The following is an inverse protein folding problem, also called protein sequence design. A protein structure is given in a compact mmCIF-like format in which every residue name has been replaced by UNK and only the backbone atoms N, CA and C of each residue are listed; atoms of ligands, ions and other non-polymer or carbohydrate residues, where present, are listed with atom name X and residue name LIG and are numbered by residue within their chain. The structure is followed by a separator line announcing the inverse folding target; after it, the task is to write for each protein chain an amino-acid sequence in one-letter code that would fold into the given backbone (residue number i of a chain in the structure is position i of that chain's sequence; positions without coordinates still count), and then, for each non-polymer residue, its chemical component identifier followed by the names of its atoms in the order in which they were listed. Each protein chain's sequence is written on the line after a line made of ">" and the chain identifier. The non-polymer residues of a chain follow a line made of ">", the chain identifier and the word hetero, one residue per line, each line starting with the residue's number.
data_IF_121726697738
#
_entry.id   IF_121726697738
#
_cell.length_a   1.000
_cell.length_b   1.000
_cell.length_c   1.000
_cell.angle_alpha   90.00
_cell.angle_beta   90.00
_cell.angle_gamma   90.00
#
_symmetry.space_group_name_H-M   'P 1'
#
loop_
_entity.id
_entity.type
_entity.pdbx_description
1 polymer ?
#
# COMPACT_ATOMS: atom_id res chain seq x y z
N UNK A 1 -59.30 -38.01 -58.92
CA UNK A 1 -59.31 -36.71 -58.27
C UNK A 1 -58.61 -37.06 -57.65
N UNK A 2 -56.87 -36.46 -57.44
CA UNK A 2 -56.60 -36.98 -56.28
C UNK A 2 -55.02 -36.44 -57.15
N UNK A 3 -54.46 -35.79 -57.87
CA UNK A 3 -52.95 -35.43 -57.81
C UNK A 3 -53.17 -34.29 -57.44
N UNK A 4 -53.86 -33.09 -57.99
CA UNK A 4 -53.92 -32.16 -57.16
C UNK A 4 -53.47 -31.78 -55.96
N UNK A 5 -54.33 -32.53 -55.04
CA UNK A 5 -54.02 -32.30 -53.62
C UNK A 5 -52.83 -33.24 -53.13
N UNK A 6 -52.35 -33.96 -53.43
CA UNK A 6 -50.57 -34.62 -52.95
C UNK A 6 -49.96 -33.22 -53.60
N UNK A 7 -49.77 -32.81 -54.76
CA UNK A 7 -48.91 -31.34 -55.15
C UNK A 7 -48.93 -30.38 -53.68
N UNK A 8 -49.93 -29.70 -53.61
CA UNK A 8 -50.69 -28.79 -52.76
C UNK A 8 -49.81 -29.10 -51.07
N UNK A 9 -50.16 -30.60 -50.59
CA UNK A 9 -49.53 -30.82 -49.27
C UNK A 9 -47.93 -31.10 -49.90
N UNK A 10 -47.06 -31.53 -50.36
CA UNK A 10 -45.96 -31.37 -50.65
C UNK A 10 -45.31 -29.59 -50.87
N UNK A 11 -45.85 -29.25 -51.08
CA UNK A 11 -45.68 -27.60 -51.52
C UNK A 11 -45.66 -26.85 -50.14
N UNK A 12 -46.99 -27.52 -49.17
CA UNK A 12 -47.07 -26.75 -47.63
C UNK A 12 -45.75 -27.66 -46.97
N UNK A 13 -45.51 -28.76 -47.06
CA UNK A 13 -44.27 -29.48 -45.95
C UNK A 13 -42.98 -28.80 -46.24
N UNK A 14 -42.46 -28.76 -47.65
CA UNK A 14 -41.59 -27.75 -47.99
C UNK A 14 -41.34 -26.22 -47.98
N UNK A 15 -42.69 -25.63 -47.31
CA UNK A 15 -42.72 -24.25 -46.88
C UNK A 15 -42.42 -24.53 -45.50
N UNK A 16 -43.12 -25.04 -44.29
CA UNK A 16 -42.85 -25.31 -42.79
C UNK A 16 -41.37 -26.08 -42.68
N UNK A 17 -40.51 -27.03 -43.42
CA UNK A 17 -39.52 -27.26 -43.43
C UNK A 17 -38.44 -26.26 -43.88
N UNK A 18 -38.53 -24.67 -44.59
CA UNK A 18 -37.67 -23.65 -45.16
C UNK A 18 -38.04 -23.03 -44.14
N UNK A 19 -39.17 -23.10 -43.31
CA UNK A 19 -39.78 -21.91 -42.10
C UNK A 19 -39.22 -22.82 -40.66
N UNK A 20 -38.78 -23.75 -41.10
CA UNK A 20 -38.21 -24.46 -39.52
C UNK A 20 -36.39 -24.21 -39.12
N UNK A 21 -36.04 -24.51 -40.66
CA UNK A 21 -34.36 -24.50 -41.10
C UNK A 21 -34.00 -22.36 -40.61
N UNK A 22 -35.21 -21.60 -40.96
CA UNK A 22 -34.60 -20.79 -40.65
C UNK A 22 -35.05 -19.94 -38.92
N UNK A 23 -35.55 -20.92 -38.33
CA UNK A 23 -35.69 -20.47 -36.99
C UNK A 23 -34.33 -21.42 -36.01
N UNK A 24 -33.38 -21.69 -37.09
CA UNK A 24 -32.11 -22.72 -36.03
C UNK A 24 -30.84 -21.57 -36.53
N UNK A 25 -31.24 -20.78 -37.17
CA UNK A 25 -30.08 -19.65 -37.27
C UNK A 25 -30.07 -18.57 -36.90
N UNK A 26 -31.31 -18.51 -35.88
CA UNK A 26 -31.20 -16.77 -34.48
C UNK A 26 -30.97 -17.40 -33.37
N UNK A 27 -29.68 -17.88 -32.64
CA UNK A 27 -29.45 -17.48 -30.99
C UNK A 27 -27.59 -17.73 -30.72
N UNK A 28 -27.29 -16.25 -31.43
CA UNK A 28 -26.05 -15.91 -30.85
C UNK A 28 -25.90 -16.26 -29.33
N UNK A 29 -25.92 -16.90 -28.49
CA UNK A 29 -25.66 -16.75 -27.14
C UNK A 29 -24.78 -15.65 -26.34
N UNK A 30 -25.61 -14.10 -26.45
CA UNK A 30 -24.21 -12.87 -26.49
C UNK A 30 -24.36 -13.15 -24.31
N UNK A 31 -25.16 -13.72 -24.01
CA UNK A 31 -25.06 -13.89 -22.74
C UNK A 31 -24.10 -14.18 -22.15
N UNK A 32 -23.28 -15.81 -22.62
CA UNK A 32 -21.94 -16.52 -22.28
C UNK A 32 -20.96 -15.88 -22.52
N UNK A 33 -20.71 -15.44 -24.13
CA UNK A 33 -20.09 -14.48 -24.16
C UNK A 33 -19.33 -13.27 -22.94
N UNK A 34 -20.58 -12.60 -22.67
CA UNK A 34 -20.15 -11.71 -21.58
C UNK A 34 -20.14 -11.69 -20.56
N UNK A 35 -20.64 -13.13 -20.42
CA UNK A 35 -19.99 -13.62 -18.87
C UNK A 35 -18.21 -14.10 -18.91
N UNK A 36 -18.32 -15.10 -19.71
CA UNK A 36 -16.92 -15.63 -20.02
C UNK A 36 -15.98 -14.60 -20.33
N UNK A 37 -16.39 -13.07 -20.40
CA UNK A 37 -15.62 -11.81 -20.71
C UNK A 37 -15.36 -11.27 -19.55
N UNK A 38 -16.39 -10.92 -18.62
CA UNK A 38 -16.76 -10.82 -17.22
C UNK A 38 -15.66 -11.56 -16.06
N UNK A 39 -15.78 -13.18 -16.28
CA UNK A 39 -15.06 -13.84 -15.57
C UNK A 39 -13.50 -13.89 -15.93
N UNK A 40 -13.31 -13.39 -17.45
CA UNK A 40 -11.38 -13.22 -17.50
C UNK A 40 -11.10 -12.91 -17.10
N UNK A 41 -11.92 -11.26 -16.77
CA UNK A 41 -11.46 -9.83 -16.63
C UNK A 41 -11.35 -10.09 -15.11
N UNK A 42 -11.73 -10.40 -14.14
CA UNK A 42 -12.09 -10.74 -13.04
C UNK A 42 -10.77 -11.48 -12.39
N UNK A 43 -10.65 -12.77 -13.21
CA UNK A 43 -8.85 -13.66 -13.22
C UNK A 43 -7.65 -13.04 -13.04
N UNK A 44 -8.07 -12.08 -14.36
CA UNK A 44 -7.18 -10.84 -14.78
C UNK A 44 -6.30 -9.98 -13.61
N UNK A 45 -7.68 -9.60 -13.11
CA UNK A 45 -7.56 -8.47 -12.21
C UNK A 45 -6.74 -9.01 -10.99
N UNK A 46 -7.19 -10.33 -10.43
CA UNK A 46 -6.81 -11.28 -9.22
C UNK A 46 -5.31 -11.43 -9.10
N UNK A 47 -4.85 -11.60 -11.28
CA UNK A 47 -3.48 -12.59 -11.08
C UNK A 47 -2.87 -10.72 -11.19
N UNK A 48 -3.33 -10.04 -11.67
CA UNK A 48 -2.45 -8.78 -11.09
C UNK A 48 -2.79 -8.37 -9.96
N UNK A 49 -3.42 -8.36 -8.87
CA UNK A 49 -3.48 -7.80 -7.30
C UNK A 49 -2.73 -8.81 -6.85
N UNK A 50 -2.65 -10.11 -6.94
CA UNK A 50 -1.73 -10.76 -7.01
C UNK A 50 -0.35 -10.87 -6.69
N UNK A 51 0.37 -10.55 -8.23
CA UNK A 51 1.21 -10.16 -8.65
C UNK A 51 1.79 -9.06 -8.34
N UNK A 52 0.90 -8.21 -8.05
CA UNK A 52 1.43 -6.40 -7.38
C UNK A 52 1.85 -6.74 -6.29
N UNK A 53 1.39 -7.45 -5.22
CA UNK A 53 1.36 -7.80 -3.89
C UNK A 53 2.77 -8.54 -3.63
N UNK A 54 2.76 -9.60 -4.14
CA UNK A 54 3.49 -10.71 -4.42
C UNK A 54 5.34 -9.85 -5.15
N UNK A 55 5.13 -9.18 -5.90
CA UNK A 55 6.19 -8.12 -6.04
C UNK A 55 6.62 -6.84 -5.70
N UNK A 56 5.64 -6.19 -4.68
CA UNK A 56 5.93 -5.60 -3.63
C UNK A 56 6.36 -6.27 -2.40
N UNK A 57 6.06 -7.15 -1.75
CA UNK A 57 6.91 -8.45 -0.65
C UNK A 57 8.20 -8.92 -1.66
N UNK A 58 8.39 -9.01 -2.40
CA UNK A 58 9.74 -9.64 -3.00
C UNK A 58 10.77 -8.56 -3.75
N UNK A 59 10.38 -7.06 -2.84
CA UNK A 59 11.18 -6.33 -2.92
C UNK A 59 12.16 -6.17 -1.46
N UNK A 60 11.26 -6.49 -0.89
CA UNK A 60 11.63 -6.93 1.03
C UNK A 60 12.52 -7.91 1.09
N UNK A 61 13.58 -8.03 0.33
CA UNK A 61 14.94 -8.38 0.95
C UNK A 61 15.73 -8.17 2.19
N UNK A 62 15.69 -8.82 3.16
CA UNK A 62 16.15 -8.37 4.34
C UNK A 62 17.58 -8.85 3.92
N UNK A 63 18.48 -7.34 3.74
CA UNK A 63 19.80 -7.24 3.32
C UNK A 63 20.41 -7.57 4.10
N UNK A 64 21.66 -7.87 4.10
CA UNK A 64 22.44 -8.33 5.04
C UNK A 64 22.81 -7.09 5.94
N UNK A 65 22.54 -6.97 7.14
CA UNK A 65 22.52 -6.69 8.41
C UNK A 65 24.29 -5.89 8.05
N UNK A 66 24.69 -4.48 7.73
CA UNK A 66 26.32 -4.28 8.16
C UNK A 66 26.53 -4.78 9.05
N UNK A 67 27.76 -5.59 9.65
CA UNK A 67 27.87 -6.16 11.04
C UNK A 67 28.39 -4.79 11.83
N UNK A 68 28.57 -3.73 11.07
CA UNK A 68 28.93 -2.46 11.89
C UNK A 68 28.33 -0.99 10.71
N UNK A 69 27.24 -0.32 11.25
CA UNK A 69 26.84 0.95 10.65
C UNK A 69 27.79 2.08 11.06
N UNK A 70 28.51 2.20 10.05
CA UNK A 70 29.85 3.49 10.69
C UNK A 70 28.89 4.61 11.36
N UNK A 71 29.26 4.76 12.53
CA UNK A 71 29.17 6.30 13.11
C UNK A 71 29.55 7.11 12.64
N UNK A 72 29.23 7.57 11.05
CA UNK A 72 29.33 8.82 11.08
C UNK A 72 27.75 9.60 11.71
N UNK A 73 28.52 10.19 12.40
CA UNK A 73 27.42 11.58 12.96
C UNK A 73 27.18 12.83 12.04
N UNK A 74 26.54 12.78 11.81
CA UNK A 74 26.00 14.08 10.98
C UNK A 74 26.20 15.16 11.94
N UNK A 75 27.16 15.88 11.86
CA UNK A 75 26.95 17.08 12.51
C UNK A 75 25.83 17.80 12.58
N UNK A 76 24.94 17.74 13.63
CA UNK A 76 23.37 18.71 13.12
C UNK A 76 24.88 19.73 13.48
N UNK A 77 23.77 20.40 13.10
CA UNK A 77 24.17 22.43 13.39
C UNK A 77 23.73 22.89 14.60
N UNK A 78 23.34 22.13 15.79
CA UNK A 78 22.58 22.41 16.37
C UNK A 78 22.78 21.27 17.81
N UNK A 79 23.19 21.78 19.24
CA UNK A 79 23.85 20.70 19.92
C UNK A 79 21.68 19.88 20.08
N UNK A 80 22.68 18.71 20.91
CA UNK A 80 21.86 17.17 20.57
C UNK A 80 22.27 16.95 21.97
N UNK A 81 21.63 16.80 23.25
CA UNK A 81 21.56 16.24 24.29
C UNK A 81 20.01 14.74 24.87
N UNK A 82 21.06 14.28 25.23
CA UNK A 82 19.90 13.07 25.91
C UNK A 82 19.65 13.62 26.93
N UNK A 83 18.35 13.76 27.78
CA UNK A 83 18.02 13.79 29.01
C UNK A 83 16.61 12.74 29.20
N UNK A 84 17.27 11.80 30.05
CA UNK A 84 16.29 10.41 30.29
C UNK A 84 16.40 9.95 29.12
N UNK A 85 14.76 9.69 28.77
CA UNK A 85 14.39 8.36 27.33
C UNK A 85 14.27 9.74 26.50
N UNK A 86 14.66 11.26 26.67
CA UNK A 86 14.10 12.54 25.23
C UNK A 86 15.51 13.01 24.84
N UNK A 87 15.29 12.90 23.87
CA UNK A 87 16.28 13.69 23.04
C UNK A 87 16.00 14.91 22.71
N UNK A 88 16.61 16.10 22.97
CA UNK A 88 16.49 17.28 23.12
C UNK A 88 17.67 18.03 22.05
N UNK A 89 17.11 18.49 20.62
CA UNK A 89 17.09 19.19 19.77
C UNK A 89 17.45 20.55 19.92
N UNK A 90 18.42 20.94 19.91
CA UNK A 90 18.72 22.57 20.05
C UNK A 90 18.58 23.21 21.39
N UNK A 91 18.87 24.48 21.73
CA UNK A 91 19.59 25.33 22.79
C UNK A 91 18.33 25.34 24.06
N UNK A 92 18.58 24.21 25.29
CA UNK A 92 17.55 24.33 26.16
C UNK A 92 16.80 25.19 26.23
N UNK A 93 17.69 27.05 26.22
CA UNK A 93 16.99 28.19 26.86
C UNK A 93 15.94 28.90 25.41
N UNK A 94 16.07 28.08 24.36
CA UNK A 94 15.52 28.91 23.24
C UNK A 94 13.90 28.80 23.79
N UNK A 95 13.46 30.18 23.21
CA UNK A 95 12.23 30.76 23.89
C UNK A 95 10.95 30.00 23.18
N UNK A 96 10.84 29.07 22.57
CA UNK A 96 9.95 27.64 21.85
C UNK A 96 10.09 26.33 22.22
N UNK A 97 9.37 25.67 23.34
CA UNK A 97 9.42 24.35 23.40
C UNK A 97 8.76 23.89 22.47
N UNK A 98 8.74 22.68 22.12
CA UNK A 98 8.44 21.97 20.89
C UNK A 98 8.48 20.42 21.78
N UNK A 99 7.46 19.54 22.19
CA UNK A 99 7.49 18.25 22.61
C UNK A 99 6.46 17.34 21.56
N UNK A 100 7.61 16.43 21.19
CA UNK A 100 7.40 15.64 19.88
C UNK A 100 7.26 14.59 20.74
N UNK A 101 5.79 13.24 20.93
CA UNK A 101 5.63 12.35 21.45
C UNK A 101 5.06 11.33 19.63
N UNK A 102 6.66 10.09 19.40
CA UNK A 102 6.65 9.44 18.17
C UNK A 102 6.78 8.15 18.50
N UNK A 103 6.06 7.28 17.38
CA UNK A 103 6.45 5.91 17.49
C UNK A 103 6.68 5.79 16.69
N UNK A 104 8.14 4.59 16.28
CA UNK A 104 8.72 4.59 14.72
C UNK A 104 7.71 3.87 13.77
N UNK A 105 7.04 3.10 14.05
CA UNK A 105 5.54 2.53 13.61
C UNK A 105 4.98 3.11 13.29
N UNK A 106 4.41 4.39 13.53
CA UNK A 106 3.34 4.95 13.57
C UNK A 106 3.33 6.35 12.22
N UNK A 107 2.25 5.76 11.34
CA UNK A 107 2.10 6.12 9.61
C UNK A 107 2.25 7.23 10.35
N UNK A 108 1.42 8.14 11.23
CA UNK A 108 1.00 9.64 11.19
C UNK A 108 2.23 10.32 11.75
N UNK A 109 3.40 9.91 12.58
CA UNK A 109 4.78 10.31 12.94
C UNK A 109 5.40 10.61 11.92
N UNK A 110 5.52 9.26 11.06
CA UNK A 110 6.46 9.51 9.48
C UNK A 110 5.59 10.74 8.73
N UNK A 111 4.13 10.82 8.71
CA UNK A 111 3.67 11.94 7.94
C UNK A 111 4.15 13.63 8.78
N UNK A 112 4.03 13.34 10.13
CA UNK A 112 4.48 14.92 10.65
C UNK A 112 6.39 15.10 10.39
N UNK A 113 7.05 14.20 10.67
CA UNK A 113 8.65 14.18 9.94
C UNK A 113 8.91 14.78 8.89
N UNK A 114 8.26 14.02 7.63
CA UNK A 114 8.19 14.11 6.38
C UNK A 114 7.56 15.66 5.91
N UNK A 115 6.93 16.22 6.62
CA UNK A 115 6.19 17.62 6.58
C UNK A 115 6.99 18.66 7.20
N UNK A 116 7.23 18.48 8.38
CA UNK A 116 7.71 19.37 9.36
C UNK A 116 8.93 18.81 9.48
N UNK A 117 9.81 17.87 10.03
CA UNK A 117 10.93 17.46 10.45
C UNK A 117 11.95 18.89 9.76
N UNK A 118 12.18 18.89 8.66
CA UNK A 118 13.09 20.32 8.17
C UNK A 118 13.12 21.85 9.00
N UNK A 119 11.76 22.12 9.16
CA UNK A 119 11.60 23.24 9.71
C UNK A 119 11.63 23.18 11.16
N UNK A 120 11.46 21.88 11.85
CA UNK A 120 11.93 21.38 13.51
C UNK A 120 13.65 21.63 13.43
N UNK A 121 14.00 21.15 12.38
CA UNK A 121 15.25 21.49 12.56
C UNK A 121 16.19 22.37 12.16
N UNK A 122 15.42 23.18 11.51
CA UNK A 122 15.91 24.68 10.97
C UNK A 122 15.24 25.53 12.38
N UNK A 123 14.51 25.42 13.30
CA UNK A 123 14.24 26.22 14.15
C UNK A 123 15.17 25.78 15.87
N UNK A 124 15.76 24.40 15.64
CA UNK A 124 16.32 24.33 16.44
C UNK A 124 17.79 24.94 16.19
N UNK A 125 18.45 24.49 14.96
CA UNK A 125 19.62 25.18 14.72
C UNK A 125 19.81 27.15 14.43
N UNK A 126 18.66 27.51 14.06
CA UNK A 126 18.53 29.13 14.64
C UNK A 126 18.24 29.63 15.91
N UNK A 127 18.21 28.65 17.11
CA UNK A 127 17.75 29.13 18.49
C UNK A 127 16.43 29.32 18.48
N UNK A 128 15.82 29.33 18.00
CA UNK A 128 13.95 29.55 17.86
C UNK A 128 13.36 28.81 18.38
N UNK A 129 13.42 27.75 18.82
CA UNK A 129 13.08 26.63 19.13
C UNK A 129 13.90 25.57 19.49
N UNK A 130 13.06 24.55 20.59
CA UNK A 130 14.32 23.63 21.03
C UNK A 130 13.12 22.86 21.26
N UNK A 131 13.89 21.29 20.17
CA UNK A 131 12.49 20.31 20.21
C UNK A 131 12.73 18.78 21.32
N UNK A 132 11.97 18.51 21.68
CA UNK A 132 11.91 17.55 22.67
C UNK A 132 11.15 16.00 21.98
N UNK A 133 12.29 15.69 21.82
CA UNK A 133 11.73 14.32 20.93
C UNK A 133 11.28 13.31 22.12
N UNK A 134 10.30 12.49 22.30
CA UNK A 134 10.27 11.20 23.42
C UNK A 134 9.47 10.06 22.50
N UNK A 135 10.10 9.42 22.11
CA UNK A 135 10.29 7.83 21.53
C UNK A 135 9.43 7.38 22.18
N UNK A 136 8.31 6.64 21.81
CA UNK A 136 7.10 6.14 22.85
C UNK A 136 7.03 4.59 21.43
N UNK A 137 6.86 3.32 22.68
CA UNK A 137 6.30 2.20 21.67
C UNK A 137 4.98 2.15 21.78
N UNK A 138 3.92 2.68 21.47
CA UNK A 138 2.57 2.65 21.24
C UNK A 138 2.03 1.04 20.41
N UNK A 139 2.76 0.79 19.08
CA UNK A 139 2.48 -0.15 18.50
C UNK A 139 3.82 -1.30 18.58
N UNK A 140 4.33 -1.36 19.45
CA UNK A 140 5.24 -2.25 19.97
C UNK A 140 4.61 -4.07 18.76
N UNK A 141 3.27 -4.31 19.56
CA UNK A 141 2.65 -5.17 19.17
C UNK A 141 2.14 -5.67 17.63
N UNK A 142 2.30 -4.61 16.67
CA UNK A 142 1.86 -4.08 15.80
C UNK A 142 2.56 -4.28 14.70
N UNK A 143 4.38 -5.08 15.09
CA UNK A 143 5.00 -5.19 14.41
C UNK A 143 4.98 -6.99 14.14
N UNK A 144 5.71 -7.40 12.88
CA UNK A 144 6.09 -9.21 13.06
C UNK A 144 7.50 -9.37 12.49
N UNK A 145 8.35 -9.72 13.61
CA UNK A 145 8.26 -9.97 14.74
C UNK A 145 7.21 -9.03 15.81
N UNK A 146 6.79 -9.12 16.69
CA UNK A 146 6.47 -7.42 17.49
C UNK A 146 7.97 -7.13 17.91
N UNK A 147 7.76 -5.96 18.71
CA UNK A 147 9.00 -5.28 19.06
C UNK A 147 9.59 -4.04 18.31
N UNK A 148 9.10 -3.91 17.20
CA UNK A 148 9.71 -3.11 16.39
C UNK A 148 9.93 -1.65 17.08
N UNK A 149 8.81 -0.55 17.65
CA UNK A 149 8.84 -0.02 18.12
C UNK A 149 9.83 0.51 19.31
N UNK A 150 9.91 -0.55 20.20
CA UNK A 150 10.78 -0.57 21.03
C UNK A 150 12.40 -0.54 20.98
N UNK A 151 12.66 -1.40 19.72
CA UNK A 151 13.98 -1.44 19.47
C UNK A 151 14.48 -0.25 18.47
N UNK A 152 13.84 0.25 18.12
CA UNK A 152 13.85 1.78 17.01
C UNK A 152 14.12 3.25 18.05
N UNK A 153 12.87 3.08 18.82
CA UNK A 153 13.03 4.24 20.09
C UNK A 153 14.39 3.63 20.67
N UNK A 154 15.00 2.44 21.34
CA UNK A 154 16.50 2.54 22.02
C UNK A 154 17.52 2.50 21.20
N UNK A 155 17.02 2.59 19.66
CA UNK A 155 18.08 2.66 18.62
C UNK A 155 18.53 3.88 18.72
N UNK A 156 16.96 4.81 18.12
CA UNK A 156 17.27 6.30 18.13
C UNK A 156 18.02 7.18 19.22
N UNK A 157 17.94 6.11 20.85
CA UNK A 157 18.32 7.01 22.14
C UNK A 157 19.88 6.60 22.19
N UNK A 158 20.22 5.25 21.41
CA UNK A 158 21.91 5.17 21.84
C UNK A 158 22.51 6.06 20.29
N UNK A 159 21.90 6.50 19.67
CA UNK A 159 22.23 7.47 18.54
C UNK A 159 22.56 8.82 18.96
N UNK A 160 21.90 9.49 19.96
CA UNK A 160 21.92 10.15 20.66
C UNK A 160 23.02 10.71 21.73
N UNK A 161 23.23 9.22 22.12
CA UNK A 161 24.70 9.46 23.21
C UNK A 161 25.85 9.89 23.01
#
# INVERSE_FOLDING_TARGET
>A
MGGAERAERKRKQQAFEAAAREREDVTPDRGRGRIATAAAAVLVLLAVVVGVGVWLQQRDDPGELPAAIPATTPAADYPVELQGETVVAGDPGAPVPVDVYEDFLCPGCAALENLYGDRLAQAAASGQAVVRYHPIAMLDEDSDPEGYSTLAAGAAICAAE
#
